data_IF_039739478083
#
_entry.id   IF_039739478083
#
_cell.length_a   1.000
_cell.length_b   1.000
_cell.length_c   1.000
_cell.angle_alpha   90.00
_cell.angle_beta   90.00
_cell.angle_gamma   90.00
#
_symmetry.space_group_name_H-M   'P 1'
#
loop_
_entity.id
_entity.type
_entity.pdbx_description
1 polymer ?
#
# COMPACT_ATOMS: atom_id res chain seq x y z
N UNK A 1 -9.98 -8.70 4.65
CA UNK A 1 -8.74 -8.02 5.67
C UNK A 1 -9.79 -7.39 6.65
N UNK A 2 -11.04 -6.73 5.55
CA UNK A 2 -11.91 -6.00 5.90
C UNK A 2 -13.39 -6.42 7.83
N UNK A 3 -13.71 -7.57 7.85
CA UNK A 3 -14.42 -8.13 8.35
C UNK A 3 -13.23 -8.34 9.88
N UNK A 4 -12.17 -8.59 9.93
CA UNK A 4 -11.60 -8.92 11.31
C UNK A 4 -11.04 -7.65 12.05
N UNK A 5 -10.95 -6.44 11.12
CA UNK A 5 -10.81 -5.05 11.73
C UNK A 5 -11.85 -4.60 12.33
N UNK A 6 -13.42 -4.96 11.80
CA UNK A 6 -14.10 -4.86 12.74
C UNK A 6 -14.50 -5.20 13.70
N UNK A 7 -14.44 -6.95 14.03
CA UNK A 7 -14.33 -7.35 15.46
C UNK A 7 -13.59 -6.97 16.29
N UNK A 8 -12.17 -6.06 15.85
CA UNK A 8 -11.64 -5.82 16.30
C UNK A 8 -11.85 -4.60 17.00
N UNK A 9 -12.44 -3.20 16.64
CA UNK A 9 -13.56 -2.59 16.62
C UNK A 9 -14.40 -2.34 17.48
N UNK A 10 -15.05 -3.35 17.71
CA UNK A 10 -16.55 -3.39 18.24
C UNK A 10 -15.69 -3.66 19.67
N UNK A 11 -14.49 -4.82 19.84
CA UNK A 11 -14.06 -5.48 21.21
C UNK A 11 -13.59 -4.32 21.92
N UNK A 12 -12.77 -3.19 21.38
CA UNK A 12 -12.43 -1.86 21.65
C UNK A 12 -13.43 -1.01 22.49
N UNK A 13 -14.50 -0.98 21.76
CA UNK A 13 -15.52 -0.45 21.88
C UNK A 13 -16.67 -0.48 22.97
N UNK A 14 -16.24 -2.05 23.45
CA UNK A 14 -16.89 -3.02 24.52
C UNK A 14 -16.14 -2.72 25.68
N UNK A 15 -14.82 -2.63 25.33
CA UNK A 15 -14.00 -2.05 26.50
C UNK A 15 -14.07 -0.94 27.24
N UNK A 16 -14.87 0.15 26.19
CA UNK A 16 -14.36 1.49 27.06
C UNK A 16 -16.14 1.81 27.88
N UNK A 17 -17.46 0.61 27.94
CA UNK A 17 -18.42 1.05 28.09
C UNK A 17 -18.38 0.72 29.59
N UNK A 18 -17.11 0.03 30.12
CA UNK A 18 -17.56 -0.42 31.55
C UNK A 18 -16.35 0.76 32.53
N UNK A 19 -16.56 2.29 32.48
CA UNK A 19 -16.06 2.99 33.30
C UNK A 19 -17.10 3.29 34.40
N UNK A 20 -17.20 2.68 35.39
CA UNK A 20 -18.23 2.45 36.45
C UNK A 20 -18.41 4.48 37.30
N UNK A 21 -19.49 4.56 37.46
CA UNK A 21 -20.14 5.91 38.14
C UNK A 21 -19.35 5.85 39.74
N UNK A 22 -18.08 6.70 40.30
CA UNK A 22 -17.23 6.88 40.94
C UNK A 22 -17.93 7.83 41.65
N UNK A 23 -18.95 7.75 42.88
CA UNK A 23 -19.76 8.93 43.51
C UNK A 23 -19.00 10.03 44.16
N UNK A 24 -19.22 10.68 44.36
CA UNK A 24 -18.78 12.31 44.41
C UNK A 24 -18.65 12.21 46.24
N UNK A 25 -17.89 11.87 46.77
CA UNK A 25 -18.26 11.02 48.45
C UNK A 25 -17.15 13.14 48.86
N UNK A 26 -18.56 13.70 49.33
CA UNK A 26 -17.41 15.02 50.50
C UNK A 26 -16.88 14.26 51.15
N UNK A 27 -15.76 15.03 51.33
CA UNK A 27 -14.30 14.71 52.30
C UNK A 27 -13.83 16.26 52.67
N UNK A 28 -14.56 16.63 53.99
CA UNK A 28 -14.36 17.39 54.74
C UNK A 28 -12.77 17.95 54.83
N UNK A 29 -11.83 18.44 54.63
CA UNK A 29 -10.62 18.72 54.70
C UNK A 29 -10.34 19.66 56.04
N UNK A 30 -10.21 19.16 57.14
CA UNK A 30 -9.98 20.08 58.07
C UNK A 30 -8.87 20.29 58.68
N UNK A 31 -8.20 20.96 57.84
CA UNK A 31 -6.87 21.50 58.22
C UNK A 31 -6.85 22.19 59.43
N UNK A 32 -6.32 21.60 60.27
CA UNK A 32 -6.24 21.79 62.00
C UNK A 32 -5.08 23.10 61.89
N UNK A 33 -4.84 24.15 62.18
CA UNK A 33 -3.61 24.77 62.18
C UNK A 33 -3.82 24.82 64.27
N UNK A 34 -3.09 24.45 64.51
CA UNK A 34 -2.46 24.49 66.08
C UNK A 34 -1.55 25.94 66.25
N UNK A 35 -1.79 26.82 66.49
CA UNK A 35 -1.17 28.10 67.08
C UNK A 35 -1.91 28.18 68.68
N UNK A 36 -1.32 27.45 69.90
CA UNK A 36 -0.96 27.57 70.94
C UNK A 36 -0.23 28.72 71.20
N UNK A 37 -0.45 29.08 72.27
CA UNK A 37 1.12 30.32 72.71
C UNK A 37 0.55 32.10 72.09
N UNK A 38 0.00 32.31 72.93
CA UNK A 38 0.34 33.99 73.46
C UNK A 38 -1.27 33.54 74.51
N UNK A 39 -0.35 34.01 76.27
CA UNK A 39 -0.67 34.35 77.24
C UNK A 39 -1.83 35.05 77.65
N UNK A 40 -3.33 34.31 78.34
CA UNK A 40 -4.31 35.19 79.15
C UNK A 40 -3.72 35.58 80.54
N UNK A 41 -3.22 37.07 80.21
CA UNK A 41 -2.81 37.65 81.30
C UNK A 41 -4.43 38.90 82.14
N UNK A 42 -4.89 37.97 82.76
CA UNK A 42 -5.98 39.12 83.53
C UNK A 42 -5.29 38.82 84.80
N UNK A 43 -5.27 39.91 86.17
CA UNK A 43 -5.57 41.27 85.84
C UNK A 43 -4.33 42.05 86.36
N UNK A 44 -4.50 43.25 86.44
CA UNK A 44 -3.74 44.12 87.35
C UNK A 44 -4.98 45.14 88.09
N UNK A 45 -4.71 44.74 89.25
CA UNK A 45 -5.28 44.17 90.77
C UNK A 45 -4.08 45.35 90.82
N UNK A 46 -4.08 46.34 90.85
CA UNK A 46 -3.28 47.63 91.88
C UNK A 46 -3.80 48.38 93.34
N UNK A 47 -3.63 47.10 93.87
CA UNK A 47 -3.78 47.88 95.24
C UNK A 47 -2.96 48.91 95.72
N UNK A 48 -3.67 50.48 95.96
CA UNK A 48 -2.95 51.34 96.13
C UNK A 48 -3.77 52.60 97.13
N UNK A 49 -3.73 51.56 98.96
CA UNK A 49 -4.29 52.03 99.84
C UNK A 49 -2.98 51.70 100.87
N UNK A 50 -2.00 52.54 100.97
CA UNK A 50 -1.61 52.75 101.94
C UNK A 50 -2.24 53.97 103.22
N UNK A 51 -2.92 53.18 104.23
CA UNK A 51 -2.81 53.18 106.01
C UNK A 51 -3.55 54.82 106.35
N UNK A 52 -4.48 54.44 107.19
CA UNK A 52 -4.75 55.47 108.52
C UNK A 52 -3.20 56.13 109.34
N UNK A 53 -3.04 57.75 109.25
CA UNK A 53 -2.21 57.78 110.48
C UNK A 53 -2.92 58.31 111.65
N UNK A 54 -2.84 57.29 112.64
CA UNK A 54 -3.45 57.59 113.87
C UNK A 54 -2.80 58.45 114.65
N UNK A 55 -3.91 59.26 115.52
CA UNK A 55 -3.52 59.84 116.73
C UNK A 55 -1.82 59.78 117.08
N UNK A 56 -1.68 61.79 116.70
CA UNK A 56 -0.58 62.08 117.85
C UNK A 56 -1.63 62.62 119.12
N UNK A 57 -2.23 61.63 120.00
CA UNK A 57 -1.43 61.61 121.56
C UNK A 57 -1.00 63.40 122.04
N UNK A 58 -2.04 64.04 123.04
CA UNK A 58 -1.82 63.99 124.04
C UNK A 58 -0.54 64.55 124.68
N UNK A 59 -0.13 65.72 124.68
CA UNK A 59 0.95 66.50 125.41
C UNK A 59 0.85 68.02 125.33
N UNK A 60 0.02 68.89 126.39
CA UNK A 60 0.48 69.42 127.32
C UNK A 60 0.18 70.01 128.20
N UNK A 61 -0.51 69.04 129.52
CA UNK A 61 -0.69 69.92 130.14
C UNK A 61 0.45 70.71 130.86
N UNK A 62 -0.11 71.91 131.17
CA UNK A 62 0.59 72.79 131.71
C UNK A 62 0.21 74.07 132.88
N UNK A 63 -0.44 73.47 133.66
CA UNK A 63 -0.26 74.39 135.37
C UNK A 63 -1.27 75.51 135.42
N UNK A 64 -2.36 75.18 136.26
CA UNK A 64 -2.67 75.68 137.26
C UNK A 64 -2.18 77.27 137.22
N UNK A 65 -2.87 78.38 136.89
CA UNK A 65 -3.46 79.51 137.89
C UNK A 65 -5.05 80.28 137.88
N UNK A 66 -5.48 80.31 139.01
CA UNK A 66 -6.60 80.75 139.30
C UNK A 66 -6.55 82.36 138.56
N UNK A 67 -8.00 81.74 138.20
CA UNK A 67 -8.78 83.20 137.45
C UNK A 67 -9.71 83.00 136.06
N UNK A 68 -10.85 82.89 136.23
CA UNK A 68 -11.74 82.37 134.96
C UNK A 68 -12.35 83.64 134.52
N UNK A 69 -12.18 83.88 133.29
CA UNK A 69 -12.85 84.97 132.74
C UNK A 69 -14.05 84.54 131.72
N UNK A 70 -15.55 84.74 131.77
CA UNK A 70 -16.21 84.58 130.69
C UNK A 70 -16.33 84.79 129.29
N UNK A 71 -15.09 85.58 129.25
CA UNK A 71 -15.25 86.13 127.75
C UNK A 71 -14.63 85.61 126.73
N UNK A 72 -13.59 84.74 126.96
CA UNK A 72 -12.67 83.86 126.52
C UNK A 72 -13.31 82.77 125.70
N UNK A 73 -14.46 82.16 125.77
CA UNK A 73 -15.51 81.14 125.95
C UNK A 73 -16.27 81.08 124.32
N UNK A 74 -16.73 82.17 124.60
CA UNK A 74 -17.86 82.93 123.48
C UNK A 74 -16.91 82.94 121.70
N UNK A 75 -15.39 83.67 122.24
CA UNK A 75 -14.82 83.78 121.31
C UNK A 75 -14.67 82.33 120.24
N UNK A 76 -14.24 81.49 121.23
CA UNK A 76 -14.11 79.82 120.58
C UNK A 76 -15.03 79.21 119.91
N UNK A 77 -16.47 79.99 120.47
CA UNK A 77 -17.88 78.92 119.99
C UNK A 77 -18.16 79.77 118.52
N UNK A 78 -17.79 81.28 118.57
CA UNK A 78 -17.85 82.12 116.87
C UNK A 78 -17.27 81.52 115.98
N UNK A 79 -15.89 81.07 116.37
CA UNK A 79 -15.09 80.95 114.86
C UNK A 79 -15.17 79.25 114.84
N UNK A 80 -15.57 78.50 115.68
CA UNK A 80 -16.35 77.26 115.15
C UNK A 80 -17.14 77.03 113.92
N UNK A 81 -17.99 78.22 114.77
CA UNK A 81 -19.50 78.15 113.99
C UNK A 81 -19.09 78.59 112.45
N UNK A 82 -17.92 79.50 112.24
CA UNK A 82 -17.83 80.19 111.33
C UNK A 82 -16.85 79.15 110.22
N UNK A 83 -16.35 78.35 110.91
CA UNK A 83 -15.32 77.34 110.39
C UNK A 83 -16.62 76.32 109.22
N UNK A 84 -17.51 75.47 109.83
CA UNK A 84 -18.40 75.44 110.00
C UNK A 84 -19.51 76.01 109.00
N UNK A 85 -19.82 77.02 108.70
CA UNK A 85 -20.03 77.75 107.66
C UNK A 85 -19.70 77.82 106.45
N UNK A 86 -17.73 77.92 107.03
CA UNK A 86 -17.07 78.01 105.37
C UNK A 86 -17.40 76.65 104.83
N UNK A 87 -17.09 75.18 105.50
CA UNK A 87 -17.43 73.91 105.40
C UNK A 87 -18.98 74.07 104.02
N UNK A 88 -19.56 74.30 105.01
CA UNK A 88 -20.98 74.33 104.28
C UNK A 88 -21.19 74.56 102.75
N UNK A 89 -20.54 75.97 102.75
CA UNK A 89 -20.51 77.04 101.54
C UNK A 89 -19.63 76.31 100.69
N UNK A 90 -18.85 75.45 100.88
CA UNK A 90 -17.59 74.81 100.31
C UNK A 90 -18.33 73.77 99.54
N UNK A 91 -18.64 72.77 100.22
CA UNK A 91 -19.66 71.62 99.90
C UNK A 91 -20.69 72.10 98.74
N UNK A 92 -21.28 72.87 99.09
CA UNK A 92 -22.53 73.37 98.68
C UNK A 92 -21.97 74.13 96.92
N UNK A 93 -20.76 74.73 96.86
CA UNK A 93 -20.38 74.89 95.71
C UNK A 93 -19.63 74.04 94.65
N UNK A 94 -18.92 72.65 95.79
CA UNK A 94 -18.74 71.44 95.28
C UNK A 94 -19.75 70.83 94.70
N UNK A 95 -21.14 70.52 95.18
CA UNK A 95 -22.22 69.55 94.87
C UNK A 95 -22.61 70.79 93.37
N UNK A 96 -22.76 71.36 93.78
CA UNK A 96 -23.23 72.48 92.59
C UNK A 96 -22.31 72.11 91.34
N UNK A 97 -20.95 72.04 91.34
CA UNK A 97 -19.89 71.89 90.27
C UNK A 97 -20.22 70.62 89.92
N UNK A 98 -20.22 69.44 90.87
CA UNK A 98 -20.50 68.45 90.60
C UNK A 98 -22.07 67.51 89.77
N UNK A 99 -22.98 68.36 90.31
CA UNK A 99 -23.91 68.45 89.58
C UNK A 99 -24.13 68.98 88.32
N UNK A 100 -23.36 69.78 87.71
CA UNK A 100 -23.22 71.16 86.51
C UNK A 100 -22.56 69.99 85.26
N UNK A 101 -21.17 69.58 85.99
CA UNK A 101 -20.18 68.14 85.35
C UNK A 101 -20.93 66.89 85.00
N UNK A 102 -21.79 66.40 85.93
CA UNK A 102 -23.09 65.61 85.67
C UNK A 102 -24.22 65.69 84.44
N UNK A 103 -24.74 66.85 84.67
CA UNK A 103 -25.52 67.43 83.80
C UNK A 103 -24.77 67.45 82.13
N UNK A 104 -23.45 67.72 82.31
CA UNK A 104 -22.55 67.87 81.08
C UNK A 104 -22.15 66.71 80.62
N UNK A 105 -22.02 65.54 81.03
CA UNK A 105 -21.67 64.18 81.06
C UNK A 105 -23.04 63.73 80.16
N UNK A 106 -24.31 63.65 80.90
CA UNK A 106 -25.43 63.19 80.72
C UNK A 106 -25.65 63.35 79.40
N UNK A 107 -25.41 64.77 78.75
CA UNK A 107 -25.91 65.45 77.69
C UNK A 107 -24.84 65.04 76.37
N UNK A 108 -23.85 64.65 76.75
CA UNK A 108 -22.90 64.35 76.17
C UNK A 108 -23.46 62.50 75.84
N UNK A 109 -23.25 61.89 76.97
CA UNK A 109 -23.69 60.66 77.21
C UNK A 109 -24.95 60.24 76.04
N UNK A 110 -26.36 61.07 75.81
CA UNK A 110 -27.45 61.18 74.75
C UNK A 110 -26.58 61.32 73.50
N UNK A 111 -25.88 62.57 73.58
CA UNK A 111 -25.44 62.75 72.19
C UNK A 111 -24.43 61.41 71.53
N UNK A 112 -23.89 60.28 72.12
CA UNK A 112 -23.58 59.39 72.08
C UNK A 112 -24.41 58.17 71.38
N UNK A 113 -24.89 58.29 71.99
CA UNK A 113 -26.56 57.06 72.06
C UNK A 113 -27.24 57.19 70.67
N UNK A 114 -27.64 58.59 70.75
CA UNK A 114 -28.58 59.04 69.55
C UNK A 114 -27.78 58.50 68.29
N UNK A 115 -26.16 59.15 68.34
CA UNK A 115 -25.45 58.98 67.41
C UNK A 115 -24.70 57.90 66.61
N UNK A 116 -25.21 56.32 67.89
CA UNK A 116 -24.98 54.90 67.69
C UNK A 116 -26.18 54.40 67.13
N UNK A 117 -27.52 54.87 67.49
CA UNK A 117 -28.79 54.69 67.45
C UNK A 117 -28.95 54.93 65.79
N UNK A 118 -28.62 56.45 65.42
CA UNK A 118 -28.28 56.85 64.37
C UNK A 118 -27.35 55.99 62.84
N UNK A 119 -26.29 55.56 63.78
CA UNK A 119 -25.71 54.50 62.56
C UNK A 119 -26.40 53.06 62.32
N UNK A 120 -26.85 52.52 63.68
CA UNK A 120 -27.15 51.06 63.40
C UNK A 120 -28.54 51.33 62.50
N UNK A 121 -29.39 52.26 62.70
CA UNK A 121 -30.83 52.41 62.10
C UNK A 121 -30.56 52.31 60.64
N UNK A 122 -29.27 53.32 60.05
CA UNK A 122 -29.18 53.11 58.60
C UNK A 122 -28.54 51.83 58.45
N UNK A 123 -27.64 51.00 59.12
CA UNK A 123 -27.05 50.01 59.15
C UNK A 123 -28.15 49.13 58.42
N UNK A 124 -29.58 48.86 59.73
CA UNK A 124 -30.35 48.22 59.55
C UNK A 124 -31.47 48.05 57.93
N UNK A 125 -31.64 49.87 57.62
CA UNK A 125 -32.16 50.30 56.75
C UNK A 125 -31.08 49.69 55.64
N UNK A 126 -29.77 49.87 55.25
CA UNK A 126 -29.37 49.05 54.18
C UNK A 126 -29.51 47.67 53.99
N UNK A 127 -29.10 47.27 55.07
CA UNK A 127 -29.44 45.80 55.07
C UNK A 127 -30.87 45.33 54.86
N UNK A 128 -31.76 45.62 55.20
CA UNK A 128 -33.05 45.67 54.20
C UNK A 128 -33.27 45.68 52.95
N UNK A 129 -32.39 46.46 52.41
CA UNK A 129 -32.40 47.53 50.98
C UNK A 129 -31.97 46.45 50.33
N UNK A 130 -30.59 45.89 50.58
CA UNK A 130 -29.87 44.63 50.39
C UNK A 130 -30.83 43.22 49.55
N UNK A 131 -31.60 43.03 50.96
CA UNK A 131 -31.94 41.72 50.94
C UNK A 131 -33.22 42.10 50.24
N UNK A 132 -33.67 42.87 49.90
CA UNK A 132 -34.93 43.04 48.67
C UNK A 132 -34.17 42.52 47.19
N UNK A 133 -33.11 43.73 47.00
CA UNK A 133 -32.06 43.45 45.99
C UNK A 133 -31.66 42.04 45.95
N UNK A 134 -31.13 41.69 46.22
CA UNK A 134 -31.09 39.97 46.82
C UNK A 134 -32.03 39.13 46.08
N UNK A 135 -33.40 39.60 46.66
CA UNK A 135 -34.39 38.57 46.43
C UNK A 135 -35.23 38.59 44.93
N UNK A 136 -35.07 40.34 44.66
CA UNK A 136 -35.37 40.47 42.88
C UNK A 136 -34.23 40.02 42.51
N UNK A 137 -32.99 39.48 42.57
CA UNK A 137 -31.62 39.16 41.59
C UNK A 137 -31.99 37.47 41.86
N UNK A 138 -32.40 37.14 42.76
CA UNK A 138 -33.06 35.89 43.12
C UNK A 138 -34.05 35.68 41.93
N UNK A 139 -35.12 35.99 41.94
CA UNK A 139 -36.24 35.91 41.38
C UNK A 139 -35.72 35.86 40.00
N UNK A 140 -35.39 37.06 39.45
CA UNK A 140 -34.91 36.68 38.15
C UNK A 140 -33.59 35.95 37.44
N UNK A 141 -32.91 35.64 38.45
CA UNK A 141 -32.00 34.08 37.86
C UNK A 141 -33.03 32.64 37.79
N UNK A 142 -34.57 32.44 38.63
CA UNK A 142 -34.86 31.71 38.83
C UNK A 142 -35.19 31.61 37.41
N UNK A 143 -36.27 32.98 36.64
CA UNK A 143 -36.89 33.10 35.61
C UNK A 143 -35.67 32.92 34.41
N UNK A 144 -34.89 33.50 34.33
CA UNK A 144 -33.73 32.86 33.64
C UNK A 144 -33.74 31.49 33.29
N UNK A 145 -33.12 31.02 34.03
CA UNK A 145 -32.98 29.15 34.25
C UNK A 145 -34.30 28.40 33.75
N UNK A 146 -35.54 29.15 34.43
CA UNK A 146 -36.65 28.07 33.51
C UNK A 146 -36.49 28.42 32.07
N UNK A 147 -36.46 29.94 31.68
CA UNK A 147 -36.59 30.54 30.27
C UNK A 147 -35.82 29.71 29.73
N UNK A 148 -34.27 29.43 30.17
CA UNK A 148 -33.14 28.38 29.65
C UNK A 148 -33.87 27.14 29.38
N UNK A 149 -34.36 26.82 30.30
CA UNK A 149 -34.89 25.08 30.51
C UNK A 149 -36.34 25.01 29.35
N UNK A 150 -36.81 25.88 29.38
CA UNK A 150 -37.93 26.14 28.14
C UNK A 150 -37.64 26.02 26.64
N UNK A 151 -36.46 26.84 26.36
CA UNK A 151 -35.68 27.48 25.52
C UNK A 151 -35.23 25.87 24.54
N UNK A 152 -34.27 25.16 25.72
CA UNK A 152 -33.87 23.77 25.41
C UNK A 152 -34.51 22.65 24.98
N UNK A 153 -35.78 22.59 25.82
CA UNK A 153 -36.95 21.76 25.99
C UNK A 153 -37.52 21.90 24.31
N UNK A 154 -37.70 22.95 24.14
CA UNK A 154 -38.59 23.34 22.42
C UNK A 154 -37.13 22.93 21.38
N UNK A 155 -35.83 23.61 21.76
CA UNK A 155 -35.14 22.76 20.61
C UNK A 155 -34.88 21.36 20.41
N UNK A 156 -34.56 21.09 21.30
CA UNK A 156 -34.80 19.61 21.94
C UNK A 156 -35.83 18.86 20.79
N UNK A 157 -37.10 18.84 20.95
CA UNK A 157 -38.50 18.92 20.26
C UNK A 157 -38.26 19.03 18.82
N UNK A 158 -37.69 20.39 18.38
CA UNK A 158 -37.38 20.50 16.97
C UNK A 158 -36.50 19.58 16.33
N UNK A 159 -35.41 18.96 17.22
CA UNK A 159 -34.30 18.23 16.74
C UNK A 159 -34.91 17.16 16.75
N UNK A 160 -35.78 16.52 17.48
CA UNK A 160 -36.46 14.89 17.28
C UNK A 160 -37.30 15.24 15.75
N UNK A 161 -38.10 15.80 16.34
CA UNK A 161 -39.11 16.11 14.74
C UNK A 161 -38.57 16.29 13.30
N UNK A 162 -37.20 17.33 13.60
CA UNK A 162 -36.38 17.50 12.43
C UNK A 162 -35.58 15.55 11.73
N UNK A 163 -35.39 15.49 13.19
CA UNK A 163 -34.99 14.11 13.11
C UNK A 163 -35.89 12.36 12.19
N UNK A 164 -36.89 12.84 12.91
CA UNK A 164 -38.00 12.03 12.64
C UNK A 164 -38.18 12.05 10.82
N UNK A 165 -38.67 13.54 11.08
CA UNK A 165 -38.93 13.96 9.15
C UNK A 165 -37.80 13.72 8.14
N UNK A 166 -36.90 13.55 8.86
CA UNK A 166 -35.51 13.19 7.92
C UNK A 166 -35.30 11.77 7.55
N UNK A 167 -35.59 10.68 9.02
CA UNK A 167 -35.72 9.16 8.62
C UNK A 167 -36.86 8.84 7.45
N UNK A 168 -37.90 9.61 7.29
CA UNK A 168 -39.26 9.56 7.04
C UNK A 168 -38.86 9.98 5.48
N UNK A 169 -38.46 11.14 5.11
CA UNK A 169 -38.04 11.34 3.73
C UNK A 169 -37.02 10.31 3.56
N UNK A 170 -35.85 10.55 4.08
CA UNK A 170 -34.88 8.90 3.50
C UNK A 170 -35.52 7.47 3.31
N UNK A 171 -36.47 7.15 4.05
CA UNK A 171 -37.04 5.81 4.07
C UNK A 171 -38.35 5.84 2.64
N UNK A 172 -38.59 6.96 2.11
CA UNK A 172 -39.35 7.02 1.35
C UNK A 172 -38.66 6.86 0.00
N UNK A 173 -37.34 7.60 -0.06
CA UNK A 173 -36.93 7.48 -1.40
C UNK A 173 -36.12 6.29 -1.11
N UNK A 174 -35.72 5.47 -0.55
CA UNK A 174 -35.25 3.67 -0.53
C UNK A 174 -35.91 3.21 -0.63
N UNK A 175 -37.82 3.30 -0.43
CA UNK A 175 -38.51 2.93 -1.42
C UNK A 175 -38.78 2.59 -2.59
N UNK A 176 -38.75 3.86 -3.14
CA UNK A 176 -38.82 4.30 -4.26
C UNK A 176 -37.80 3.80 -5.75
N UNK A 177 -36.62 3.78 -4.54
CA UNK A 177 -35.35 3.38 -5.44
C UNK A 177 -35.43 1.83 -5.37
N UNK A 178 -35.59 0.89 -4.27
CA UNK A 178 -36.26 -0.12 -4.49
C UNK A 178 -37.26 -0.89 -5.83
N UNK A 179 -38.40 0.44 -5.79
CA UNK A 179 -38.88 -0.22 -6.74
C UNK A 179 -38.64 0.34 -8.37
N UNK A 180 -38.00 1.30 -7.91
CA UNK A 180 -37.32 1.84 -9.87
C UNK A 180 -35.94 0.26 -9.85
N UNK A 181 -35.51 0.09 -8.76
CA UNK A 181 -34.44 -0.79 -9.63
C UNK A 181 -34.95 -2.41 -9.32
N UNK A 182 -36.17 -2.65 -9.51
CA UNK A 182 -37.08 -3.80 -9.27
C UNK A 182 -37.64 -4.06 -10.49
N UNK A 183 -38.33 -2.64 -11.29
CA UNK A 183 -38.75 -2.69 -12.14
C UNK A 183 -37.38 -2.93 -13.39
N UNK A 184 -35.87 -2.02 -13.34
CA UNK A 184 -35.10 -2.20 -14.15
C UNK A 184 -34.82 -3.54 -14.03
N UNK A 185 -34.28 -4.20 -12.96
CA UNK A 185 -33.99 -5.67 -13.05
C UNK A 185 -34.83 -6.75 -13.69
N UNK A 186 -36.57 -6.49 -13.64
CA UNK A 186 -37.74 -6.86 -14.70
C UNK A 186 -37.46 -6.87 -15.96
N UNK A 187 -36.99 -5.54 -16.46
CA UNK A 187 -37.23 -4.58 -17.84
C UNK A 187 -35.62 -5.40 -18.61
N UNK A 188 -34.88 -5.80 -17.44
CA UNK A 188 -33.43 -6.33 -18.04
C UNK A 188 -33.76 -7.89 -17.54
N UNK A 189 -34.60 -8.47 -16.99
CA UNK A 189 -34.74 -9.73 -17.54
C UNK A 189 -35.52 -10.43 -18.73
N UNK A 190 -36.63 -9.22 -19.17
CA UNK A 190 -37.54 -9.46 -20.21
C UNK A 190 -36.16 -9.38 -21.92
N UNK A 191 -35.58 -8.66 -21.77
CA UNK A 191 -34.95 -8.42 -23.18
C UNK A 191 -33.53 -9.54 -22.61
N UNK A 192 -32.77 -10.12 -21.93
CA UNK A 192 -32.34 -11.02 -21.52
C UNK A 192 -32.87 -12.21 -21.76
N UNK A 193 -34.32 -12.21 -21.69
CA UNK A 193 -35.24 -13.59 -22.56
C UNK A 193 -34.95 -13.63 -23.67
N UNK A 194 -35.47 -12.87 -24.71
CA UNK A 194 -35.14 -11.96 -25.91
C UNK A 194 -34.17 -12.54 -26.95
N UNK A 195 -33.32 -11.98 -26.36
CA UNK A 195 -31.83 -12.55 -26.58
C UNK A 195 -31.59 -14.05 -26.50
N UNK A 196 -31.58 -14.49 -25.46
CA UNK A 196 -31.78 -16.09 -25.04
C UNK A 196 -32.62 -16.49 -26.42
N UNK A 197 -33.49 -16.30 -26.83
CA UNK A 197 -34.74 -16.64 -27.17
C UNK A 197 -34.20 -16.53 -28.68
N UNK A 198 -33.81 -15.48 -29.09
CA UNK A 198 -32.92 -14.96 -30.65
C UNK A 198 -31.93 -15.57 -30.77
N UNK A 199 -30.80 -16.31 -30.05
CA UNK A 199 -29.33 -16.85 -29.77
C UNK A 199 -29.77 -18.52 -29.78
N UNK A 200 -30.95 -19.00 -29.19
CA UNK A 200 -31.55 -20.29 -29.78
C UNK A 200 -32.34 -20.87 -30.64
N UNK A 201 -32.70 -19.66 -31.16
CA UNK A 201 -32.91 -19.60 -32.97
C UNK A 201 -32.33 -19.79 -33.56
N UNK A 202 -31.57 -18.81 -33.38
CA UNK A 202 -29.91 -18.73 -34.48
C UNK A 202 -29.65 -19.58 -34.58
N UNK A 203 -28.98 -20.28 -33.30
CA UNK A 203 -27.96 -21.77 -33.44
C UNK A 203 -29.41 -23.15 -33.96
N UNK A 204 -30.75 -22.67 -33.87
CA UNK A 204 -31.24 -24.03 -34.61
C UNK A 204 -31.27 -24.07 -35.74
N UNK A 205 -31.36 -22.59 -36.43
CA UNK A 205 -31.46 -22.23 -38.13
C UNK A 205 -30.18 -22.88 -38.51
N UNK A 206 -28.96 -22.82 -37.92
CA UNK A 206 -27.56 -22.79 -38.47
C UNK A 206 -27.37 -24.35 -38.25
N UNK A 207 -27.96 -24.95 -37.15
CA UNK A 207 -27.97 -26.81 -37.19
C UNK A 207 -29.36 -27.33 -38.39
N UNK A 208 -30.28 -26.71 -38.34
CA UNK A 208 -30.97 -26.98 -38.99
C UNK A 208 -30.41 -26.56 -40.70
N UNK A 209 -29.47 -25.88 -41.16
CA UNK A 209 -29.27 -25.92 -42.67
C UNK A 209 -28.27 -26.54 -42.62
N UNK A 210 -27.05 -26.83 -41.99
CA UNK A 210 -26.38 -28.14 -41.93
C UNK A 210 -26.71 -29.59 -42.38
N UNK A 211 -28.14 -29.27 -41.24
CA UNK A 211 -28.69 -30.80 -41.49
C UNK A 211 -29.45 -31.22 -43.10
N UNK A 212 -30.00 -30.03 -43.37
CA UNK A 212 -30.17 -29.66 -44.61
C UNK A 212 -29.70 -29.70 -45.43
N UNK A 213 -28.16 -29.28 -45.55
CA UNK A 213 -27.05 -29.38 -46.32
C UNK A 213 -26.99 -30.87 -46.73
N UNK A 214 -26.35 -31.78 -45.36
CA UNK A 214 -26.09 -32.78 -45.42
C UNK A 214 -27.60 -33.45 -45.89
N UNK A 215 -28.43 -33.29 -46.14
CA UNK A 215 -29.54 -34.33 -46.46
C UNK A 215 -29.50 -34.34 -47.76
N UNK A 216 -29.41 -32.99 -48.69
CA UNK A 216 -29.35 -32.69 -49.82
C UNK A 216 -28.05 -33.75 -50.36
N UNK A 217 -26.87 -33.66 -49.88
CA UNK A 217 -25.42 -34.33 -50.48
C UNK A 217 -25.86 -35.71 -50.76
N UNK A 218 -27.14 -36.44 -49.08
CA UNK A 218 -26.71 -37.67 -49.33
C UNK A 218 -28.15 -38.68 -50.44
N UNK A 219 -29.25 -37.05 -50.89
CA UNK A 219 -29.50 -37.56 -52.25
C UNK A 219 -29.53 -37.60 -53.21
N UNK A 220 -27.93 -36.38 -53.23
CA UNK A 220 -26.78 -36.18 -54.30
C UNK A 220 -26.38 -37.57 -54.53
N UNK A 221 -25.69 -38.26 -53.63
CA UNK A 221 -25.10 -39.43 -53.65
C UNK A 221 -25.85 -40.46 -54.12
N UNK A 222 -27.35 -40.50 -53.54
CA UNK A 222 -28.22 -41.34 -54.06
C UNK A 222 -28.40 -41.29 -55.48
N UNK A 223 -28.54 -40.73 -55.66
CA UNK A 223 -28.57 -40.49 -57.39
C UNK A 223 -27.69 -40.88 -58.12
N UNK A 224 -26.21 -40.12 -57.65
CA UNK A 224 -25.05 -40.82 -58.43
C UNK A 224 -24.82 -42.55 -58.58
N UNK A 225 -25.38 -42.95 -57.45
CA UNK A 225 -25.38 -44.52 -57.28
C UNK A 225 -26.54 -45.31 -58.01
N UNK A 226 -27.41 -44.47 -57.78
CA UNK A 226 -28.61 -44.82 -58.98
C UNK A 226 -28.07 -44.83 -60.31
N UNK A 227 -28.04 -43.51 -61.11
CA UNK A 227 -27.15 -43.51 -61.98
C UNK A 227 -26.44 -44.35 -62.79
N UNK A 228 -25.14 -44.72 -61.70
CA UNK A 228 -23.93 -45.89 -62.38
C UNK A 228 -25.16 -46.98 -62.56
N UNK A 229 -25.46 -47.81 -61.74
CA UNK A 229 -26.43 -48.94 -61.57
C UNK A 229 -26.99 -49.02 -62.75
N UNK A 230 -28.09 -47.72 -63.30
CA UNK A 230 -28.74 -48.16 -64.67
C UNK A 230 -27.83 -47.79 -65.80
N UNK A 231 -26.59 -47.20 -65.73
CA UNK A 231 -25.72 -47.17 -66.96
C UNK A 231 -25.11 -48.71 -67.20
N UNK A 232 -24.61 -49.41 -65.66
CA UNK A 232 -23.37 -49.95 -66.16
C UNK A 232 -24.33 -51.32 -65.37
N UNK A 233 -25.18 -51.57 -64.71
CA UNK A 233 -26.04 -52.49 -64.38
C UNK A 233 -24.86 -53.48 -62.91
N UNK A 234 -24.25 -53.22 -63.20
CA UNK A 234 -22.84 -53.89 -62.49
C UNK A 234 -22.70 -53.34 -60.53
N UNK A 235 -22.04 -53.57 -59.86
CA UNK A 235 -21.64 -53.22 -58.54
C UNK A 235 -20.41 -51.82 -58.82
N UNK A 236 -20.47 -51.04 -57.96
CA UNK A 236 -19.66 -49.92 -58.11
C UNK A 236 -18.28 -50.06 -57.83
N UNK A 237 -17.24 -50.06 -58.83
CA UNK A 237 -15.93 -50.10 -58.85
C UNK A 237 -15.61 -49.71 -57.18
N UNK A 238 -14.26 -50.37 -56.41
CA UNK A 238 -14.34 -49.70 -55.05
C UNK A 238 -13.15 -48.32 -55.07
N UNK A 239 -13.11 -48.53 -56.21
CA UNK A 239 -11.56 -46.96 -56.17
C UNK A 239 -13.19 -45.95 -56.17
N UNK A 240 -14.21 -46.04 -57.46
CA UNK A 240 -14.81 -44.72 -57.71
C UNK A 240 -15.67 -44.65 -56.46
N UNK A 241 -16.21 -45.77 -55.60
CA UNK A 241 -16.62 -45.30 -54.29
C UNK A 241 -16.18 -44.73 -53.01
N UNK A 242 -14.68 -45.02 -53.14
CA UNK A 242 -13.75 -44.16 -52.32
C UNK A 242 -13.84 -42.66 -52.84
N UNK A 243 -13.61 -42.03 -53.88
CA UNK A 243 -13.40 -40.91 -54.58
C UNK A 243 -14.77 -40.35 -54.19
N UNK A 244 -15.83 -40.92 -54.73
CA UNK A 244 -17.61 -40.17 -53.87
C UNK A 244 -17.24 -40.21 -52.79
N UNK A 245 -17.02 -41.24 -51.97
CA UNK A 245 -17.03 -40.80 -50.26
C UNK A 245 -15.94 -39.60 -49.81
N UNK A 246 -14.52 -39.48 -50.67
CA UNK A 246 -13.87 -38.22 -50.57
C UNK A 246 -14.71 -37.13 -50.48
N UNK A 247 -15.16 -36.73 -51.73
CA UNK A 247 -16.13 -35.88 -51.99
C UNK A 247 -16.92 -35.65 -50.86
N UNK A 248 -17.92 -36.22 -51.09
CA UNK A 248 -18.70 -36.27 -49.93
C UNK A 248 -18.47 -35.41 -48.40
N UNK A 249 -17.61 -36.17 -48.16
CA UNK A 249 -16.60 -35.96 -46.62
C UNK A 249 -15.91 -34.45 -47.03
N UNK A 250 -15.49 -34.18 -48.38
CA UNK A 250 -15.16 -32.77 -48.61
C UNK A 250 -16.15 -31.59 -48.59
N UNK A 251 -17.66 -32.37 -48.88
CA UNK A 251 -18.64 -31.17 -49.00
C UNK A 251 -18.95 -31.07 -50.69
N UNK A 252 -17.83 -31.58 -51.49
CA UNK A 252 -17.62 -31.30 -52.80
C UNK A 252 -18.98 -31.97 -53.66
N UNK A 253 -19.45 -31.14 -54.63
CA UNK A 253 -20.55 -31.60 -55.43
C UNK A 253 -20.02 -32.91 -56.20
N UNK A 254 -20.90 -33.97 -56.45
CA UNK A 254 -20.71 -34.96 -57.24
C UNK A 254 -21.66 -35.37 -58.95
N UNK A 255 -21.99 -33.96 -58.87
CA UNK A 255 -22.16 -33.44 -60.64
C UNK A 255 -21.88 -32.69 -60.51
N UNK A 256 -21.22 -32.87 -62.28
CA UNK A 256 -20.66 -32.07 -62.91
C UNK A 256 -21.91 -31.03 -62.91
N UNK A 257 -21.85 -29.79 -62.74
CA UNK A 257 -22.86 -28.77 -63.11
C UNK A 257 -23.05 -28.03 -64.00
N UNK A 258 -22.13 -28.84 -65.36
CA UNK A 258 -22.41 -28.00 -66.59
C UNK A 258 -23.66 -28.03 -67.08
N UNK A 259 -24.67 -28.82 -67.05
CA UNK A 259 -26.02 -28.64 -67.50
C UNK A 259 -26.58 -27.88 -66.63
N UNK A 260 -26.50 -27.03 -65.50
CA UNK A 260 -27.37 -25.92 -64.57
C UNK A 260 -27.15 -24.77 -65.13
N UNK A 261 -26.04 -24.42 -65.90
CA UNK A 261 -26.54 -22.99 -65.96
C UNK A 261 -26.87 -22.05 -66.89
N UNK A 262 -28.23 -21.27 -66.60
CA UNK A 262 -28.95 -20.56 -66.92
C UNK A 262 -27.97 -19.76 -67.63
N UNK A 263 -28.13 -19.18 -68.94
CA UNK A 263 -27.22 -18.56 -70.28
C UNK A 263 -26.68 -17.02 -69.47
N UNK A 264 -27.05 -16.54 -68.24
CA UNK A 264 -26.93 -15.33 -68.05
C UNK A 264 -26.09 -15.01 -67.29
N UNK A 265 -25.49 -15.93 -66.75
CA UNK A 265 -24.31 -15.33 -65.19
C UNK A 265 -22.91 -16.50 -65.99
N UNK A 266 -23.08 -16.80 -66.89
CA UNK A 266 -21.71 -17.65 -67.03
C UNK A 266 -20.51 -17.36 -67.08
N UNK A 267 -19.96 -15.61 -66.87
CA UNK A 267 -18.49 -15.67 -66.57
C UNK A 267 -18.25 -15.63 -64.82
N UNK A 268 -18.94 -15.25 -64.27
CA UNK A 268 -18.60 -15.51 -62.54
C UNK A 268 -18.66 -16.70 -62.14
N UNK A 269 -19.94 -17.38 -62.48
CA UNK A 269 -20.45 -18.98 -62.51
C UNK A 269 -19.32 -19.85 -62.54
N UNK A 270 -18.92 -19.72 -64.16
CA UNK A 270 -17.75 -20.33 -64.67
C UNK A 270 -16.02 -20.33 -64.08
N UNK A 271 -15.99 -19.17 -63.61
CA UNK A 271 -14.87 -19.17 -62.53
C UNK A 271 -14.64 -19.77 -61.26
N UNK A 272 -15.96 -19.92 -60.54
CA UNK A 272 -15.86 -20.19 -59.23
C UNK A 272 -16.19 -21.82 -59.42
N UNK A 273 -16.92 -22.45 -60.02
CA UNK A 273 -17.24 -23.25 -60.80
C UNK A 273 -15.81 -24.07 -61.15
N UNK A 274 -14.83 -24.11 -61.63
CA UNK A 274 -13.96 -24.20 -62.19
C UNK A 274 -13.03 -23.82 -61.00
N UNK A 275 -12.78 -23.51 -60.12
CA UNK A 275 -12.08 -22.95 -58.76
C UNK A 275 -12.31 -24.67 -58.10
N UNK A 276 -13.94 -25.23 -57.81
CA UNK A 276 -14.15 -26.22 -57.25
C UNK A 276 -14.14 -27.51 -58.00
N UNK A 277 -14.21 -27.80 -59.27
CA UNK A 277 -13.67 -28.31 -59.90
C UNK A 277 -11.79 -28.88 -59.82
N UNK A 278 -11.01 -27.97 -59.94
CA UNK A 278 -9.92 -27.97 -59.61
C UNK A 278 -9.46 -28.43 -58.47
N UNK A 279 -10.65 -27.97 -57.25
CA UNK A 279 -10.31 -28.57 -55.40
C UNK A 279 -10.33 -29.97 -55.52
N UNK A 280 -11.57 -30.27 -56.42
CA UNK A 280 -12.16 -31.71 -56.55
C UNK A 280 -10.98 -32.55 -56.87
N UNK A 281 -10.23 -32.50 -58.33
CA UNK A 281 -9.43 -32.66 -59.02
C UNK A 281 -8.22 -32.91 -58.21
N UNK A 282 -7.72 -32.03 -57.27
CA UNK A 282 -6.58 -32.19 -56.61
C UNK A 282 -6.75 -32.70 -55.12
N UNK A 283 -7.80 -32.96 -54.57
CA UNK A 283 -8.40 -33.87 -53.56
C UNK A 283 -8.25 -35.27 -54.13
N UNK A 284 -8.70 -35.45 -55.33
CA UNK A 284 -8.54 -36.83 -55.72
C UNK A 284 -7.16 -37.50 -56.61
N UNK A 285 -6.24 -36.48 -56.94
CA UNK A 285 -5.25 -36.67 -56.98
C UNK A 285 -4.12 -36.89 -55.68
N UNK A 286 -4.33 -36.30 -54.59
CA UNK A 286 -3.90 -36.54 -53.45
C UNK A 286 -4.08 -37.63 -53.31
N UNK A 287 -5.70 -38.41 -52.97
CA UNK A 287 -5.93 -39.40 -53.01
C UNK A 287 -5.05 -40.95 -53.71
N UNK A 288 -5.22 -40.72 -54.86
CA UNK A 288 -4.44 -41.40 -55.82
C UNK A 288 -2.69 -41.29 -55.62
N UNK A 289 -2.64 -40.57 -55.58
CA UNK A 289 -0.98 -40.03 -55.48
C UNK A 289 -0.28 -40.70 -54.13
N UNK A 290 -1.50 -40.85 -52.67
CA UNK A 290 -1.53 -41.76 -51.27
C UNK A 290 -1.35 -43.24 -51.82
N UNK A 291 -2.54 -43.79 -52.54
CA UNK A 291 -3.01 -45.34 -52.84
C UNK A 291 -1.35 -45.33 -53.59
N UNK A 292 -0.81 -44.77 -54.79
CA UNK A 292 0.07 -45.02 -55.74
C UNK A 292 1.55 -45.23 -54.34
N UNK A 293 1.88 -43.87 -53.61
CA UNK A 293 2.74 -44.09 -52.82
C UNK A 293 3.19 -45.02 -51.91
N UNK A 294 2.03 -45.84 -51.15
CA UNK A 294 1.71 -46.71 -50.43
C UNK A 294 1.54 -48.49 -50.85
N UNK A 295 1.59 -48.45 -52.62
CA UNK A 295 1.23 -49.53 -52.92
C UNK A 295 -0.02 -50.20 -52.75
N UNK A 296 -1.37 -49.77 -52.49
CA UNK A 296 -2.22 -50.04 -52.22
C UNK A 296 -3.71 -50.11 -53.23
N UNK A 297 -4.60 -50.65 -52.84
CA UNK A 297 -5.82 -50.70 -54.06
C UNK A 297 -5.42 -51.04 -55.34
N UNK A 298 -5.50 -50.42 -56.43
CA UNK A 298 -5.17 -50.48 -57.95
C UNK A 298 -3.98 -50.43 -58.16
N UNK A 299 -3.02 -49.80 -57.14
CA UNK A 299 -1.41 -50.08 -57.31
C UNK A 299 -0.89 -51.20 -56.23
N UNK A 300 -1.43 -51.81 -56.22
CA UNK A 300 -1.03 -53.10 -54.55
C UNK A 300 -0.17 -54.08 -55.91
N UNK A 301 1.13 -54.38 -55.99
CA UNK A 301 1.64 -54.99 -56.70
C UNK A 301 1.23 -56.61 -57.10
N UNK A 302 1.21 -56.77 -58.14
CA UNK A 302 0.15 -58.00 -58.36
C UNK A 302 0.86 -59.19 -56.94
N UNK A 303 -0.27 -60.00 -56.82
CA UNK A 303 0.09 -60.81 -55.54
C UNK A 303 1.18 -62.49 -56.59
N UNK A 304 1.98 -62.73 -55.55
CA UNK A 304 3.06 -63.76 -56.02
C UNK A 304 2.23 -65.42 -56.76
N UNK A 305 0.74 -65.35 -56.79
CA UNK A 305 0.51 -66.13 -57.52
C UNK A 305 -0.15 -65.98 -58.66
N UNK A 306 -0.14 -64.77 -59.43
CA UNK A 306 -0.59 -64.02 -60.55
C UNK A 306 -0.02 -63.56 -61.73
N UNK A 307 1.62 -63.48 -61.32
CA UNK A 307 2.95 -63.39 -61.45
C UNK A 307 3.77 -64.27 -61.24
N UNK A 308 4.50 -65.09 -61.68
CA UNK A 308 5.35 -66.28 -61.36
C UNK A 308 7.08 -65.73 -61.66
N UNK A 309 6.99 -64.90 -62.44
CA UNK A 309 8.13 -64.04 -63.03
C UNK A 309 9.01 -62.93 -61.48
N UNK A 310 9.79 -63.55 -61.05
CA UNK A 310 10.95 -63.46 -59.59
C UNK A 310 10.39 -61.89 -59.46
N UNK A 311 10.52 -62.01 -57.88
CA UNK A 311 10.36 -60.79 -56.88
C UNK A 311 11.32 -59.81 -57.10
N UNK A 312 11.44 -58.48 -57.83
CA UNK A 312 12.71 -57.42 -57.92
C UNK A 312 14.07 -57.87 -56.75
N UNK A 313 14.74 -58.05 -57.58
CA UNK A 313 16.28 -58.51 -56.64
C UNK A 313 15.90 -57.27 -55.69
N UNK A 314 16.29 -57.87 -54.65
CA UNK A 314 16.38 -57.04 -52.99
C UNK A 314 17.31 -56.15 -53.24
N UNK A 315 18.55 -56.34 -53.67
CA UNK A 315 19.74 -55.44 -54.13
C UNK A 315 20.01 -55.70 -55.43
N UNK A 316 19.62 -54.60 -56.26
CA UNK A 316 20.19 -54.32 -58.01
C UNK A 316 21.12 -53.41 -57.74
N UNK A 317 22.51 -53.52 -58.18
CA UNK A 317 23.56 -52.56 -58.23
C UNK A 317 23.87 -51.86 -59.17
N UNK A 318 22.77 -51.54 -60.48
CA UNK A 318 22.63 -50.63 -61.28
C UNK A 318 21.46 -49.96 -60.79
N UNK A 319 20.19 -50.32 -60.33
CA UNK A 319 19.24 -49.08 -59.26
C UNK A 319 19.91 -48.53 -58.05
N UNK A 320 20.74 -48.81 -57.17
CA UNK A 320 21.55 -48.03 -56.55
C UNK A 320 22.40 -47.30 -56.74
N UNK A 321 23.30 -48.03 -57.94
CA UNK A 321 24.24 -46.56 -58.56
C UNK A 321 23.32 -45.64 -59.47
N UNK A 322 22.08 -45.89 -59.79
CA UNK A 322 21.24 -44.76 -60.86
C UNK A 322 21.03 -43.89 -59.73
N UNK A 323 20.30 -44.48 -58.57
CA UNK A 323 20.07 -43.47 -57.34
C UNK A 323 21.37 -43.13 -56.68
N UNK A 324 21.96 -43.07 -56.49
CA UNK A 324 23.25 -42.38 -55.93
C UNK A 324 23.85 -41.51 -57.43
N UNK A 325 24.01 -41.25 -58.39
CA UNK A 325 23.94 -40.64 -58.89
C UNK A 325 23.36 -39.43 -58.94
N UNK A 326 21.72 -39.84 -58.92
CA UNK A 326 21.11 -39.25 -59.07
C UNK A 326 20.90 -38.12 -57.97
N UNK A 327 21.36 -38.32 -56.64
CA UNK A 327 21.35 -37.96 -55.05
C UNK A 327 22.73 -37.23 -55.41
N UNK A 328 23.48 -37.35 -55.86
CA UNK A 328 24.71 -36.55 -56.49
C UNK A 328 24.27 -35.32 -57.37
N UNK A 329 23.33 -36.01 -57.82
CA UNK A 329 23.40 -34.41 -59.27
C UNK A 329 22.59 -33.28 -58.32
N UNK A 330 21.42 -33.80 -57.32
CA UNK A 330 20.65 -33.52 -56.80
C UNK A 330 20.94 -32.34 -55.71
N UNK A 331 21.73 -33.04 -55.01
CA UNK A 331 22.95 -32.64 -53.47
C UNK A 331 24.11 -32.92 -53.63
N UNK A 332 25.11 -32.01 -54.91
CA UNK A 332 26.11 -32.20 -54.90
C UNK A 332 26.80 -31.94 -53.31
N UNK A 333 27.80 -32.94 -53.09
CA UNK A 333 28.62 -32.81 -52.07
C UNK A 333 29.31 -31.43 -51.53
N UNK A 334 29.76 -31.21 -50.12
CA UNK A 334 29.96 -29.77 -50.01
C UNK A 334 31.89 -29.57 -50.67
N UNK A 335 32.46 -28.64 -50.77
CA UNK A 335 34.02 -28.70 -51.89
C UNK A 335 34.57 -29.13 -50.50
N UNK A 336 35.50 -29.79 -50.47
CA UNK A 336 36.59 -30.48 -49.47
C UNK A 336 37.59 -29.33 -48.98
N UNK A 337 37.29 -28.89 -47.66
CA UNK A 337 38.33 -27.34 -47.03
C UNK A 337 39.79 -27.87 -47.54
N UNK A 338 40.47 -26.56 -47.86
CA UNK A 338 42.04 -26.77 -48.06
C UNK A 338 42.73 -27.55 -46.62
N UNK A 339 43.92 -28.15 -46.49
CA UNK A 339 44.54 -28.84 -45.28
C UNK A 339 45.22 -27.49 -44.96
N UNK A 340 45.97 -27.33 -43.63
CA UNK A 340 45.78 -26.32 -42.80
C UNK A 340 47.46 -26.31 -43.11
N UNK A 341 48.06 -25.06 -42.89
CA UNK A 341 49.44 -25.11 -42.97
C UNK A 341 50.22 -24.60 -42.05
N UNK A 342 51.29 -25.38 -41.85
CA UNK A 342 52.10 -24.96 -40.64
C UNK A 342 53.54 -24.45 -40.84
N UNK A 343 54.20 -24.04 -39.99
CA UNK A 343 55.25 -22.97 -39.72
C UNK A 343 56.60 -23.77 -40.03
N UNK A 344 58.08 -23.55 -41.00
CA UNK A 344 59.10 -24.00 -41.00
C UNK A 344 60.04 -23.86 -40.22
N UNK A 345 60.76 -24.65 -39.54
CA UNK A 345 61.36 -25.51 -38.55
C UNK A 345 62.53 -25.97 -39.12
N UNK A 346 63.95 -25.45 -38.23
CA UNK A 346 65.62 -25.98 -39.05
C UNK A 346 65.54 -27.13 -38.24
N UNK A 347 65.89 -27.83 -39.20
CA UNK A 347 66.69 -29.06 -39.70
C UNK A 347 67.72 -29.51 -39.09
N UNK A 348 68.53 -29.57 -38.35
CA UNK A 348 70.21 -30.27 -37.97
C UNK A 348 70.42 -31.45 -38.37
N UNK A 349 70.79 -32.16 -39.87
CA UNK A 349 70.98 -33.24 -39.95
C UNK A 349 72.69 -33.53 -39.83
N UNK A 350 72.97 -34.82 -39.58
CA UNK A 350 74.18 -35.75 -39.62
C UNK A 350 74.38 -36.68 -40.09
N UNK A 351 74.78 -36.62 -41.46
CA UNK A 351 75.49 -37.42 -42.36
C UNK A 351 76.70 -38.19 -42.19
N UNK A 352 76.52 -39.48 -42.13
CA UNK A 352 77.74 -40.95 -41.54
C UNK A 352 77.39 -41.21 -43.44
N UNK A 353 78.83 -41.89 -43.33
CA UNK A 353 79.08 -42.91 -44.37
C UNK A 353 80.07 -43.08 -44.33
N UNK A 354 80.84 -44.28 -45.30
CA UNK A 354 82.54 -44.84 -45.49
C UNK A 354 83.15 -44.07 -46.96
N UNK A 355 84.11 -44.03 -46.74
CA UNK A 355 85.28 -43.21 -47.55
C UNK A 355 84.72 -43.65 -49.07
N UNK A 356 84.51 -42.76 -50.28
CA UNK A 356 84.28 -42.89 -51.66
C UNK A 356 82.52 -43.01 -51.75
N UNK A 357 81.91 -43.24 -50.50
CA UNK A 357 80.05 -43.87 -50.41
C UNK A 357 79.36 -42.66 -51.51
N UNK A 358 80.08 -41.22 -52.28
CA UNK A 358 79.02 -40.02 -52.63
C UNK A 358 78.57 -39.64 -52.00
N UNK A 359 78.17 -39.49 -50.44
CA UNK A 359 77.97 -38.51 -49.55
C UNK A 359 77.93 -37.11 -49.57
N UNK A 360 79.19 -36.85 -50.14
CA UNK A 360 79.38 -34.87 -50.20
C UNK A 360 78.63 -34.75 -51.67
N UNK A 361 78.49 -36.21 -52.84
CA UNK A 361 77.83 -35.56 -53.95
C UNK A 361 76.46 -35.78 -53.81
N UNK A 362 75.50 -36.59 -53.12
CA UNK A 362 74.77 -36.83 -52.79
C UNK A 362 74.17 -35.17 -51.75
N UNK A 363 74.56 -34.90 -50.88
CA UNK A 363 74.42 -33.55 -50.15
C UNK A 363 74.23 -32.78 -50.87
N UNK A 364 75.09 -32.20 -52.03
CA UNK A 364 75.40 -31.26 -53.24
C UNK A 364 74.11 -31.25 -53.65
N UNK A 365 73.69 -31.95 -54.04
CA UNK A 365 72.23 -31.99 -55.56
C UNK A 365 71.38 -32.02 -54.28
N UNK A 366 71.49 -32.27 -52.66
CA UNK A 366 69.81 -32.01 -51.97
C UNK A 366 69.85 -30.26 -51.68
N UNK A 367 71.10 -29.70 -51.60
CA UNK A 367 71.74 -28.58 -51.53
C UNK A 367 70.72 -27.16 -52.82
N UNK A 368 70.93 -28.07 -53.91
CA UNK A 368 70.62 -27.17 -54.85
C UNK A 368 68.81 -27.72 -55.16
N UNK A 369 68.37 -28.53 -54.49
CA UNK A 369 66.95 -28.37 -54.62
C UNK A 369 66.57 -27.84 -53.14
N UNK A 370 66.94 -27.58 -52.19
CA UNK A 370 66.66 -27.03 -51.14
C UNK A 370 67.40 -26.09 -49.80
N UNK A 371 67.03 -25.17 -49.37
CA UNK A 371 67.96 -24.60 -48.74
C UNK A 371 68.25 -25.13 -47.22
N UNK A 372 69.56 -25.84 -47.59
CA UNK A 372 70.10 -26.74 -46.92
C UNK A 372 71.43 -26.39 -46.71
N UNK A 373 72.52 -26.22 -45.85
CA UNK A 373 73.67 -25.50 -45.34
C UNK A 373 74.47 -26.46 -45.28
N UNK A 374 75.37 -26.85 -46.19
CA UNK A 374 76.49 -27.97 -45.89
C UNK A 374 77.46 -27.50 -44.77
N UNK A 375 77.91 -28.35 -43.75
CA UNK A 375 78.90 -28.29 -43.26
C UNK A 375 80.09 -29.54 -43.39
N UNK A 376 81.06 -29.25 -44.16
CA UNK A 376 81.69 -30.08 -43.86
C UNK A 376 83.30 -29.96 -43.18
N UNK A 377 83.40 -30.85 -42.12
CA UNK A 377 85.02 -30.70 -41.27
C UNK A 377 86.04 -30.79 -41.96
N UNK A 378 86.61 -30.99 -42.82
CA UNK A 378 87.44 -31.25 -43.28
C UNK A 378 87.65 -29.63 -44.09
N UNK A 379 86.94 -28.91 -44.22
CA UNK A 379 86.88 -27.86 -44.90
C UNK A 379 87.09 -27.28 -43.66
N UNK A 380 85.86 -27.22 -42.77
CA UNK A 380 86.29 -26.48 -41.42
C UNK A 380 87.41 -26.06 -40.69
N UNK A 381 87.76 -27.55 -40.84
CA UNK A 381 89.29 -27.61 -40.51
C UNK A 381 90.32 -26.87 -40.90
N UNK A 382 90.20 -27.37 -42.64
CA UNK A 382 91.18 -25.94 -43.41
C UNK A 382 91.08 -24.47 -43.35
N UNK A 383 89.72 -24.19 -43.12
CA UNK A 383 88.86 -22.36 -42.71
C UNK A 383 89.68 -22.11 -40.84
N UNK A 384 89.78 -23.10 -40.32
CA UNK A 384 90.20 -23.06 -38.88
C UNK A 384 91.71 -23.18 -39.24
N UNK A 385 92.33 -23.69 -39.54
CA UNK A 385 94.18 -23.69 -39.79
C UNK A 385 94.57 -22.00 -40.58
N UNK A 386 93.52 -22.10 -41.52
CA UNK A 386 94.10 -21.11 -42.46
C UNK A 386 93.51 -19.49 -41.53
N UNK A 387 92.37 -19.58 -40.67
CA UNK A 387 92.02 -18.86 -40.03
C UNK A 387 92.97 -18.05 -38.69
N UNK A 388 93.77 -19.54 -38.52
CA UNK A 388 95.11 -19.16 -37.35
C UNK A 388 96.09 -18.52 -38.45
N UNK A 389 96.67 -19.25 -39.09
CA UNK A 389 97.64 -18.48 -40.08
C UNK A 389 97.25 -17.22 -40.14
N UNK A 390 96.21 -16.68 -40.65
CA UNK A 390 96.01 -15.50 -40.68
C UNK A 390 95.91 -14.20 -39.60
N UNK A 391 96.17 -15.28 -38.36
CA UNK A 391 96.11 -14.74 -36.81
C UNK A 391 94.70 -13.59 -36.58
N UNK A 392 93.75 -14.70 -37.19
CA UNK A 392 92.30 -14.39 -37.15
C UNK A 392 91.92 -15.30 -35.49
N UNK A 393 92.43 -14.37 -34.56
CA UNK A 393 92.01 -14.67 -33.09
C UNK A 393 90.42 -13.95 -32.54
N UNK A 394 89.52 -14.56 -32.33
CA UNK A 394 88.20 -13.53 -31.94
C UNK A 394 88.04 -13.34 -30.84
N UNK A 395 87.96 -11.87 -30.64
CA UNK A 395 87.62 -11.33 -29.55
C UNK A 395 86.13 -12.01 -29.59
N UNK A 396 85.38 -12.38 -28.50
CA UNK A 396 84.15 -13.08 -28.22
C UNK A 396 83.66 -12.01 -26.97
N UNK A 397 82.97 -11.24 -27.06
CA UNK A 397 81.82 -10.80 -25.82
C UNK A 397 80.53 -11.26 -26.27
N UNK A 398 79.85 -11.63 -26.15
CA UNK A 398 79.14 -12.28 -24.52
C UNK A 398 77.85 -12.05 -25.54
N UNK A 399 76.93 -13.28 -25.33
CA UNK A 399 75.62 -12.99 -25.48
C UNK A 399 74.71 -12.70 -24.40
N UNK A 400 74.15 -11.66 -24.02
CA UNK A 400 73.14 -11.61 -23.32
C UNK A 400 71.80 -10.40 -24.33
N UNK A 401 70.83 -10.71 -23.99
CA UNK A 401 69.71 -10.24 -23.65
C UNK A 401 68.12 -11.37 -23.81
N UNK A 402 67.74 -12.02 -22.62
CA UNK A 402 66.93 -11.61 -21.75
C UNK A 402 65.73 -10.87 -22.15
N UNK A 403 64.33 -11.29 -22.19
CA UNK A 403 63.36 -10.67 -21.69
C UNK A 403 62.81 -9.49 -22.23
N UNK A 404 60.97 -9.19 -22.23
CA UNK A 404 60.30 -9.39 -21.42
C UNK A 404 58.65 -8.99 -22.36
N UNK A 405 58.09 -9.79 -22.25
CA UNK A 405 56.46 -9.48 -22.19
C UNK A 405 55.98 -7.69 -22.08
N UNK A 406 55.14 -7.18 -22.46
CA UNK A 406 54.20 -6.46 -21.82
C UNK A 406 52.33 -6.64 -22.62
N UNK A 407 51.10 -6.87 -22.00
CA UNK A 407 50.03 -6.56 -21.98
C UNK A 407 49.23 -5.27 -22.56
N UNK A 408 48.35 -5.40 -23.18
CA UNK A 408 47.42 -4.29 -22.43
C UNK A 408 45.81 -3.81 -23.20
N UNK A 409 44.57 -4.47 -22.46
CA UNK A 409 43.40 -4.13 -22.82
C UNK A 409 43.26 -2.36 -23.42
N UNK A 410 42.19 -2.93 -23.93
CA UNK A 410 40.90 -1.44 -23.65
C UNK A 410 39.75 -1.64 -24.76
N UNK A 411 38.20 -2.06 -23.46
CA UNK A 411 37.07 -1.70 -24.20
C UNK A 411 36.68 -0.38 -24.87
N UNK A 412 35.44 -0.72 -25.87
CA UNK A 412 34.49 -0.17 -26.12
C UNK A 412 32.79 -0.44 -26.63
N UNK A 413 31.99 -0.25 -25.84
CA UNK A 413 30.62 -0.19 -26.46
C UNK A 413 29.65 1.34 -27.07
N UNK A 414 28.89 1.04 -27.62
CA UNK A 414 27.43 1.15 -26.95
C UNK A 414 26.86 0.79 -27.87
N UNK A 415 25.38 -0.10 -27.16
CA UNK A 415 24.10 0.33 -27.39
C UNK A 415 22.79 0.80 -28.69
N UNK A 416 22.05 -0.15 -29.40
CA UNK A 416 20.79 -1.02 -28.99
C UNK A 416 19.40 0.61 -28.83
N UNK A 417 18.72 0.40 -30.13
CA UNK A 417 17.00 0.46 -29.60
C UNK A 417 16.78 1.20 -31.05
N UNK A 418 15.81 0.04 -31.62
CA UNK A 418 14.10 0.33 -32.12
C UNK A 418 13.38 -1.00 -32.43
N UNK A 419 12.63 -1.03 -31.56
CA UNK A 419 11.32 -1.72 -31.62
C UNK A 419 9.94 -1.29 -32.62
N UNK A 420 9.29 -2.48 -33.06
CA UNK A 420 7.74 -1.87 -33.61
C UNK A 420 6.92 -3.28 -35.07
N UNK A 421 6.83 -4.07 -34.72
CA UNK A 421 6.05 -4.50 -35.23
C UNK A 421 4.31 -3.82 -35.50
N UNK A 422 3.92 -3.82 -36.75
CA UNK A 422 2.74 -3.33 -36.94
C UNK A 422 1.71 -4.21 -36.69
N UNK A 423 0.57 -3.96 -36.15
CA UNK A 423 -0.56 -4.68 -35.97
C UNK A 423 -1.37 -3.04 -35.85
#
# INVERSE_FOLDING_TARGET
>A
ETMNDIKKFEKRVLTHSDFEDEGFDEQTNSESINLADIEVSAPYEQENAPKPSTDITEYIHSKTTSGIDPYIMEIRRRLQEDIHARREREKRRRKVLVDQLRALESIEDARREESLVSHLLRQSQFERRLAVELLQTRHEKDVLRQNRIGHEKELEQRRRLDFIEAMDREAELARLARIEYAEQVRKDKELHDIIASDKAEAQHQENFQVCTEITWQLVDFSLKVSEYRQLCENLIPVKLWREWNALFIAGQSLFDDENRADQQDKPNKLHAQTILEEESLKLLDEGDFNEYRNMIGEWEPPTREQFPFETPPVDNPIYGFVINRLHHIVHPPPEKLPPPLFPAYGLKIIVLGKSFSGKTTALKRYCEEHTIVIISLENLVHEAIDAFKNNEMREGEADSDSESSVILDEDKKPDENTSGNQT
#
